data_IF_663744121944
#
_entry.id   IF_663744121944
#
_cell.length_a   1.000
_cell.length_b   1.000
_cell.length_c   1.000
_cell.angle_alpha   90.00
_cell.angle_beta   90.00
_cell.angle_gamma   90.00
#
_symmetry.space_group_name_H-M   'P 1'
#
loop_
_entity.id
_entity.type
_entity.pdbx_description
1 polymer ?
#
# COMPACT_ATOMS: atom_id res chain seq x y z
N UNK A 1 -38.80 36.84 -20.62
CA UNK A 1 -37.20 36.95 -21.46
C UNK A 1 -36.31 36.20 -20.71
N UNK A 2 -35.77 34.78 -20.67
CA UNK A 2 -35.17 34.03 -20.45
C UNK A 2 -33.46 34.51 -20.28
N UNK A 3 -32.77 33.88 -19.57
CA UNK A 3 -31.46 33.71 -19.58
C UNK A 3 -30.85 34.51 -18.63
N UNK A 4 -30.44 33.57 -17.40
CA UNK A 4 -29.45 33.87 -16.67
C UNK A 4 -27.70 33.60 -16.95
N UNK A 5 -27.22 34.08 -17.36
CA UNK A 5 -25.73 34.03 -17.69
C UNK A 5 -24.82 33.10 -16.70
N UNK A 6 -24.76 31.48 -17.10
CA UNK A 6 -23.84 31.29 -16.01
C UNK A 6 -22.82 31.01 -16.28
N UNK A 7 -21.77 31.95 -17.20
CA UNK A 7 -20.10 31.98 -17.00
C UNK A 7 -19.57 33.32 -16.76
N UNK A 8 -19.47 33.23 -15.63
CA UNK A 8 -18.23 34.60 -15.49
C UNK A 8 -17.58 35.19 -14.16
N UNK A 9 -18.18 33.82 -13.09
CA UNK A 9 -17.85 33.80 -11.50
C UNK A 9 -16.66 33.02 -10.87
N UNK A 10 -15.53 33.53 -10.60
CA UNK A 10 -14.86 32.65 -9.90
C UNK A 10 -14.09 33.79 -8.84
N UNK A 11 -14.30 32.88 -7.59
CA UNK A 11 -13.55 33.47 -6.60
C UNK A 11 -11.80 33.59 -6.68
N UNK A 12 -11.84 34.75 -6.58
CA UNK A 12 -10.20 35.48 -6.77
C UNK A 12 -9.37 34.70 -5.13
N UNK A 13 -8.31 33.84 -5.64
CA UNK A 13 -7.62 33.61 -4.47
C UNK A 13 -6.49 34.44 -4.42
N UNK A 14 -5.14 35.19 -3.26
CA UNK A 14 -4.28 35.50 -2.96
C UNK A 14 -3.51 34.55 -3.32
N UNK A 15 -3.01 34.56 -4.36
CA UNK A 15 -1.31 33.16 -5.05
C UNK A 15 -0.51 34.27 -5.48
N UNK A 16 0.13 33.79 -5.67
CA UNK A 16 1.88 34.68 -6.07
C UNK A 16 2.27 33.70 -7.03
N UNK A 17 3.32 33.90 -7.72
CA UNK A 17 4.27 33.28 -8.86
C UNK A 17 5.69 33.99 -8.85
N UNK A 18 6.48 32.94 -8.25
CA UNK A 18 7.91 33.27 -7.87
C UNK A 18 8.23 33.01 -9.59
N UNK A 19 8.95 34.02 -10.00
CA UNK A 19 9.59 34.16 -11.69
C UNK A 19 10.59 32.96 -11.70
N UNK A 20 11.84 32.58 -10.89
CA UNK A 20 12.35 32.05 -10.66
C UNK A 20 12.16 30.43 -10.56
N UNK A 21 11.65 30.13 -9.61
CA UNK A 21 11.95 29.06 -9.50
C UNK A 21 10.33 28.18 -10.04
N UNK A 22 9.19 29.41 -10.54
CA UNK A 22 8.06 28.96 -11.11
C UNK A 22 6.71 28.22 -10.33
N UNK A 23 7.52 28.79 -8.91
CA UNK A 23 5.94 28.01 -8.06
C UNK A 23 5.32 29.02 -7.42
N UNK A 24 4.14 28.48 -6.97
CA UNK A 24 3.06 28.91 -6.97
C UNK A 24 3.05 29.05 -5.33
N UNK A 25 2.62 30.29 -4.79
CA UNK A 25 2.53 30.48 -3.33
C UNK A 25 1.66 31.11 -3.03
N UNK A 26 1.11 31.44 -1.79
CA UNK A 26 0.16 32.40 -0.64
C UNK A 26 0.54 32.59 0.42
N UNK A 27 -0.41 33.36 0.72
CA UNK A 27 0.03 34.57 2.35
C UNK A 27 0.16 32.82 3.52
N UNK A 28 0.53 32.88 4.30
CA UNK A 28 0.84 32.58 5.67
C UNK A 28 -0.36 32.35 6.41
N UNK A 29 -1.23 33.50 6.30
CA UNK A 29 -2.76 33.14 6.67
C UNK A 29 -3.83 32.64 5.77
N UNK A 30 -3.24 32.17 4.70
CA UNK A 30 -4.96 31.78 3.77
C UNK A 30 -5.02 30.21 4.78
N UNK A 31 -6.30 29.39 4.21
CA UNK A 31 -6.53 28.34 4.28
C UNK A 31 -5.25 27.12 4.20
N UNK A 32 -5.60 26.35 4.94
CA UNK A 32 -4.68 25.09 4.65
C UNK A 32 -4.74 24.24 3.61
N UNK A 33 -6.11 24.42 3.07
CA UNK A 33 -6.42 23.63 1.97
C UNK A 33 -5.83 24.31 0.80
N UNK A 34 -6.10 25.68 0.43
CA UNK A 34 -4.98 26.13 -0.30
C UNK A 34 -3.29 25.53 -0.34
N UNK A 35 -2.73 26.09 0.49
CA UNK A 35 -1.56 25.73 0.92
C UNK A 35 -1.10 23.72 0.14
N UNK A 36 -2.28 23.23 0.51
CA UNK A 36 -2.17 21.87 0.56
C UNK A 36 -2.29 21.76 -1.36
N UNK A 37 -3.06 22.74 -1.87
CA UNK A 37 -3.23 22.52 -3.38
C UNK A 37 -2.27 22.72 -4.10
N UNK A 38 -1.79 23.96 -3.57
CA UNK A 38 -0.92 24.40 -4.15
C UNK A 38 0.55 23.70 -4.29
N UNK A 39 1.03 22.49 -2.68
CA UNK A 39 2.13 22.03 -3.10
C UNK A 39 1.51 21.30 -4.23
N UNK A 40 0.94 20.74 -3.95
CA UNK A 40 0.03 19.53 -5.40
C UNK A 40 0.43 19.71 -6.43
N UNK A 41 -0.06 21.02 -6.73
CA UNK A 41 0.36 21.93 -8.51
C UNK A 41 1.71 22.14 -8.38
N UNK A 42 2.71 22.22 -7.48
CA UNK A 42 3.89 22.62 -7.54
C UNK A 42 4.32 21.47 -7.94
N UNK A 43 4.32 20.50 -7.04
CA UNK A 43 4.76 19.00 -7.41
C UNK A 43 4.46 18.39 -8.61
N UNK A 44 2.93 18.75 -9.50
CA UNK A 44 2.75 18.25 -10.61
C UNK A 44 3.42 19.01 -11.54
N UNK A 45 3.99 20.25 -11.56
CA UNK A 45 4.25 21.26 -12.54
C UNK A 45 6.24 20.45 -12.70
N UNK A 46 6.68 20.13 -11.75
CA UNK A 46 8.28 20.00 -11.17
C UNK A 46 8.21 18.51 -12.64
N UNK A 47 7.05 17.27 -11.80
CA UNK A 47 6.92 15.91 -12.36
C UNK A 47 6.44 16.36 -13.92
N UNK A 48 5.87 17.69 -14.70
CA UNK A 48 5.82 17.91 -16.26
C UNK A 48 6.69 17.91 -16.91
N UNK A 49 7.80 19.21 -15.80
CA UNK A 49 8.67 19.27 -16.51
C UNK A 49 9.72 18.32 -16.86
N UNK A 50 9.70 17.14 -16.06
CA UNK A 50 10.52 16.16 -16.37
C UNK A 50 10.19 14.90 -17.19
N UNK A 51 8.89 15.47 -18.34
CA UNK A 51 8.81 14.92 -19.42
C UNK A 51 9.33 15.23 -21.03
N UNK A 52 9.70 13.84 -21.32
CA UNK A 52 10.41 13.87 -22.72
C UNK A 52 9.40 14.56 -23.62
N UNK A 53 8.38 14.44 -23.31
CA UNK A 53 7.24 14.68 -24.73
C UNK A 53 7.16 16.01 -25.00
N UNK A 54 7.46 16.58 -25.95
CA UNK A 54 6.85 17.84 -27.00
C UNK A 54 5.28 17.90 -26.60
N UNK A 55 4.57 18.49 -26.43
CA UNK A 55 4.79 19.65 -25.80
C UNK A 55 4.58 19.88 -24.00
N UNK A 56 5.24 18.66 -23.32
CA UNK A 56 5.09 18.28 -22.04
C UNK A 56 3.51 18.01 -21.61
N UNK A 57 3.23 17.56 -22.10
CA UNK A 57 1.77 17.35 -22.28
C UNK A 57 1.71 15.95 -22.12
N UNK A 58 1.50 15.12 -20.72
CA UNK A 58 1.23 13.71 -20.66
C UNK A 58 0.55 12.59 -22.01
N UNK A 59 1.44 11.89 -22.19
CA UNK A 59 0.97 10.83 -23.28
C UNK A 59 -0.29 10.23 -22.67
N UNK A 60 -1.00 9.63 -23.78
CA UNK A 60 -2.13 8.32 -23.30
C UNK A 60 -1.81 7.69 -22.47
N UNK A 61 -2.99 6.99 -21.22
CA UNK A 61 -2.03 5.70 -20.47
C UNK A 61 -1.11 4.86 -20.72
N UNK A 62 -2.14 4.13 -22.25
CA UNK A 62 -1.77 2.93 -23.31
C UNK A 62 -1.10 3.58 -24.47
N UNK A 63 0.01 3.39 -24.80
CA UNK A 63 0.83 2.14 -24.15
C UNK A 63 1.85 2.74 -23.38
N UNK A 64 2.33 1.99 -22.18
CA UNK A 64 3.12 2.04 -20.52
C UNK A 64 4.34 1.91 -21.16
N UNK A 65 5.16 2.85 -20.77
CA UNK A 65 7.09 2.75 -20.78
C UNK A 65 7.25 1.31 -19.95
N UNK A 66 7.95 0.07 -21.10
CA UNK A 66 7.75 -0.93 -20.10
C UNK A 66 9.31 -1.11 -19.46
N UNK A 67 10.40 0.48 -19.76
CA UNK A 67 11.71 0.06 -18.97
C UNK A 67 11.40 -0.06 -17.43
N UNK A 68 10.31 0.98 -16.83
CA UNK A 68 10.31 0.86 -15.36
C UNK A 68 9.83 -0.53 -15.26
N UNK A 69 9.01 -1.03 -15.51
CA UNK A 69 8.55 -2.13 -14.93
C UNK A 69 9.61 -3.69 -15.13
N UNK A 70 10.48 -3.57 -15.97
CA UNK A 70 11.77 -4.04 -16.34
C UNK A 70 12.76 -3.90 -14.67
N UNK A 71 12.82 -2.27 -14.49
CA UNK A 71 13.90 -2.50 -13.69
C UNK A 71 13.01 -2.96 -12.13
N UNK A 72 11.50 -2.44 -12.07
CA UNK A 72 11.03 -3.55 -11.27
C UNK A 72 11.29 -4.82 -10.55
N UNK A 73 10.90 -5.77 -11.81
CA UNK A 73 11.44 -7.13 -12.09
C UNK A 73 12.62 -7.79 -11.53
N UNK A 74 13.45 -6.33 -12.02
CA UNK A 74 15.22 -6.78 -11.69
C UNK A 74 15.70 -6.51 -10.08
N UNK A 75 14.64 -5.33 -9.43
CA UNK A 75 14.68 -5.33 -7.97
C UNK A 75 14.17 -6.48 -7.13
N UNK A 76 12.87 -6.82 -8.18
CA UNK A 76 12.22 -7.94 -7.69
C UNK A 76 12.65 -9.35 -6.95
N UNK A 77 13.38 -9.46 -8.25
CA UNK A 77 14.52 -10.82 -8.53
C UNK A 77 15.60 -10.41 -7.49
N UNK A 78 16.26 -9.82 -7.67
CA UNK A 78 17.48 -9.38 -6.49
C UNK A 78 17.02 -9.69 -5.30
N UNK A 79 16.09 -8.98 -4.88
CA UNK A 79 15.16 -9.47 -3.77
C UNK A 79 14.73 -10.81 -3.31
N UNK A 80 14.49 -11.15 -4.30
CA UNK A 80 13.92 -12.53 -4.52
C UNK A 80 15.22 -13.79 -3.87
N UNK A 81 16.26 -13.50 -4.77
CA UNK A 81 17.79 -14.07 -4.71
C UNK A 81 18.41 -13.87 -3.34
N UNK A 82 18.67 -12.95 -2.50
CA UNK A 82 19.16 -12.57 -1.51
C UNK A 82 17.91 -13.41 -0.13
N UNK A 83 16.54 -13.05 -0.31
CA UNK A 83 16.07 -14.25 0.28
C UNK A 83 16.21 -15.21 0.29
N UNK A 84 16.50 -15.92 -0.47
CA UNK A 84 16.89 -17.86 -0.72
C UNK A 84 17.97 -17.84 -0.09
N UNK A 85 19.02 -16.90 -0.14
CA UNK A 85 20.29 -17.48 0.71
C UNK A 85 20.03 -16.96 1.67
N UNK A 86 19.05 -16.67 2.49
CA UNK A 86 18.86 -16.20 4.01
C UNK A 86 19.40 -15.05 4.13
N UNK A 87 19.66 -14.10 3.25
CA UNK A 87 20.18 -12.53 3.51
C UNK A 87 18.41 -11.86 3.82
N UNK A 88 18.05 -12.44 4.68
CA UNK A 88 16.75 -11.37 4.59
C UNK A 88 16.48 -10.19 5.13
N UNK A 89 17.56 -9.23 5.60
CA UNK A 89 17.67 -7.75 5.88
C UNK A 89 17.70 -7.39 4.85
N UNK A 90 18.95 -7.62 3.95
CA UNK A 90 19.28 -6.87 2.45
C UNK A 90 18.04 -7.25 1.34
N UNK A 91 17.32 -8.36 1.38
CA UNK A 91 16.02 -8.54 0.54
C UNK A 91 15.03 -7.32 1.12
N UNK A 92 14.77 -7.29 1.86
CA UNK A 92 13.65 -6.18 2.76
C UNK A 92 14.52 -4.65 1.82
N UNK A 93 15.48 -3.94 1.86
CA UNK A 93 16.18 -3.43 1.32
C UNK A 93 16.18 -3.06 0.03
N UNK A 94 16.08 -4.76 -1.14
CA UNK A 94 16.03 -4.34 -2.43
C UNK A 94 14.42 -4.35 -2.54
N UNK A 95 14.00 -5.09 -1.89
CA UNK A 95 12.38 -4.47 -1.73
C UNK A 95 11.53 -3.24 -1.66
N UNK A 96 12.44 -2.78 -0.68
CA UNK A 96 11.73 -1.60 -0.26
C UNK A 96 12.00 -0.24 -1.51
N UNK A 97 13.51 -0.38 -2.22
CA UNK A 97 13.50 0.22 -3.70
C UNK A 97 13.04 0.05 -4.39
N UNK A 98 12.79 -1.46 -4.75
CA UNK A 98 11.54 -1.42 -5.29
C UNK A 98 9.98 -0.76 -5.25
N UNK A 99 9.22 -1.19 -4.32
CA UNK A 99 8.12 -0.54 -3.83
C UNK A 99 8.06 1.39 -3.82
N UNK A 100 9.80 1.98 -3.06
CA UNK A 100 9.38 3.37 -3.70
C UNK A 100 9.33 3.88 -5.19
N UNK A 101 9.91 2.85 -6.36
CA UNK A 101 10.26 3.02 -7.51
C UNK A 101 8.65 2.79 -8.32
N UNK A 102 7.99 1.76 -8.02
CA UNK A 102 6.41 1.85 -8.21
C UNK A 102 5.69 2.74 -8.09
N UNK A 103 5.83 3.27 -6.95
CA UNK A 103 5.12 4.34 -6.03
C UNK A 103 5.22 5.75 -6.52
N UNK A 104 6.71 6.02 -7.16
CA UNK A 104 6.99 7.08 -7.65
C UNK A 104 6.50 6.65 -9.16
N UNK A 105 6.01 6.23 -10.05
CA UNK A 105 5.18 6.21 -11.14
C UNK A 105 4.48 7.29 -11.24
N UNK A 106 4.29 7.81 -13.05
CA UNK A 106 4.11 9.18 -13.17
C UNK A 106 1.80 8.82 -12.78
N UNK A 107 1.60 9.92 -12.57
CA UNK A 107 0.36 9.80 -12.30
C UNK A 107 -0.64 9.38 -13.35
N UNK A 108 0.11 9.34 -14.59
CA UNK A 108 -1.05 9.97 -15.74
C UNK A 108 -0.54 8.05 -16.26
N UNK A 109 -0.07 7.30 -15.54
CA UNK A 109 0.17 5.62 -15.92
C UNK A 109 -1.39 5.17 -15.67
N UNK A 110 -1.57 3.66 -16.12
CA UNK A 110 -2.38 3.03 -15.35
C UNK A 110 -2.34 2.75 -14.07
N UNK A 111 -2.98 3.16 -13.17
CA UNK A 111 -2.98 2.61 -11.58
C UNK A 111 -3.18 1.23 -11.13
N UNK A 112 -4.04 0.57 -12.56
CA UNK A 112 -3.95 -1.46 -12.00
C UNK A 112 -2.64 -1.70 -11.94
N UNK A 113 -1.69 -1.48 -13.33
CA UNK A 113 -0.30 -1.75 -13.16
C UNK A 113 0.11 -1.31 -11.83
N UNK A 114 0.45 -0.08 -11.65
CA UNK A 114 0.82 0.09 -10.25
C UNK A 114 0.30 -0.89 -8.71
N UNK A 115 -0.85 -0.75 -8.93
CA UNK A 115 -1.27 -2.08 -8.09
C UNK A 115 -0.69 -3.14 -8.00
N UNK A 116 -0.97 -3.91 -9.26
CA UNK A 116 -0.40 -5.01 -9.35
C UNK A 116 1.59 -5.52 -8.91
N UNK A 117 2.11 -4.69 -9.32
CA UNK A 117 3.60 -4.01 -8.82
C UNK A 117 4.05 -4.09 -7.66
N UNK A 118 3.03 -2.91 -6.89
CA UNK A 118 3.14 -3.09 -5.36
C UNK A 118 2.68 -4.33 -4.37
N UNK A 119 1.23 -4.94 -4.89
CA UNK A 119 0.98 -5.82 -4.24
C UNK A 119 1.67 -6.87 -4.12
N UNK A 120 2.58 -7.48 -5.19
CA UNK A 120 3.99 -8.65 -5.11
C UNK A 120 5.09 -7.87 -4.28
N UNK A 121 5.55 -6.73 -4.30
CA UNK A 121 6.70 -6.37 -3.80
C UNK A 121 5.96 -6.11 -2.15
N UNK A 122 5.18 -5.93 -1.91
CA UNK A 122 4.77 -5.28 -0.63
C UNK A 122 4.58 -7.02 0.02
N UNK A 123 4.15 -8.02 -0.66
CA UNK A 123 4.06 -9.40 -0.33
C UNK A 123 5.18 -10.37 0.10
N UNK A 124 6.35 -9.72 -0.61
CA UNK A 124 7.52 -10.66 -0.36
C UNK A 124 8.32 -9.66 0.37
N UNK A 125 8.18 -8.41 1.04
CA UNK A 125 8.94 -7.73 1.89
C UNK A 125 7.98 -8.04 3.08
N UNK A 126 6.85 -8.61 3.70
CA UNK A 126 6.18 -8.96 4.24
C UNK A 126 6.94 -10.61 4.43
N UNK A 127 7.28 -11.19 3.88
CA UNK A 127 7.61 -12.53 3.63
C UNK A 127 8.90 -12.28 4.44
N UNK A 128 9.90 -11.38 3.98
CA UNK A 128 11.32 -11.01 4.33
C UNK A 128 11.46 -10.60 6.12
N UNK A 129 9.93 -9.67 6.11
CA UNK A 129 10.08 -9.53 7.32
C UNK A 129 9.78 -10.26 8.59
N UNK A 130 8.34 -11.59 7.77
CA UNK A 130 8.18 -12.65 8.76
C UNK A 130 9.57 -13.53 8.87
N UNK A 131 10.39 -13.64 8.14
CA UNK A 131 11.58 -14.32 8.34
C UNK A 131 12.64 -14.09 9.58
N UNK A 132 12.70 -12.71 9.69
CA UNK A 132 13.85 -11.72 10.36
C UNK A 132 12.41 -11.94 12.09
N UNK A 133 11.83 -12.38 12.28
CA UNK A 133 10.32 -12.24 12.96
C UNK A 133 10.34 -10.76 13.42
N UNK A 134 10.15 -10.10 12.29
CA UNK A 134 9.27 -8.52 12.68
C UNK A 134 8.01 -8.50 12.05
N UNK A 135 7.36 -9.18 13.01
CA UNK A 135 5.73 -9.45 13.08
C UNK A 135 5.23 -8.17 13.12
N UNK A 136 5.03 -7.22 13.50
CA UNK A 136 4.61 -5.95 13.12
C UNK A 136 4.43 -5.31 11.84
N UNK A 137 5.71 -4.86 11.52
CA UNK A 137 5.88 -4.88 9.91
C UNK A 137 5.42 -5.81 8.91
N UNK A 138 6.06 -7.04 9.04
CA UNK A 138 5.17 -8.22 8.37
C UNK A 138 3.25 -7.65 8.03
N UNK A 139 3.01 -7.73 9.35
CA UNK A 139 1.45 -7.43 9.19
C UNK A 139 1.22 -6.35 8.23
N UNK A 140 1.97 -5.26 8.68
CA UNK A 140 1.56 -3.77 8.11
C UNK A 140 1.73 -4.13 6.41
N UNK A 141 2.75 -4.92 5.82
CA UNK A 141 3.26 -5.26 4.45
C UNK A 141 1.85 -5.70 4.13
N UNK A 142 1.75 -6.68 4.81
CA UNK A 142 0.87 -7.80 4.26
C UNK A 142 -0.36 -6.92 3.96
N UNK A 143 -1.17 -6.35 4.92
CA UNK A 143 -2.13 -5.50 4.78
C UNK A 143 -2.44 -4.53 3.52
N UNK A 144 -0.93 -3.91 3.43
CA UNK A 144 -0.80 -2.85 2.11
C UNK A 144 -0.67 -4.00 1.10
N UNK A 145 -0.12 -4.93 0.89
CA UNK A 145 -0.75 -5.92 -0.27
C UNK A 145 -1.87 -6.05 -0.52
N UNK A 146 -2.63 -6.64 0.40
CA UNK A 146 -4.06 -6.78 0.04
C UNK A 146 -4.68 -5.83 -0.59
N UNK A 147 -4.75 -4.14 0.06
CA UNK A 147 -4.97 -3.33 -0.17
C UNK A 147 -4.55 -2.75 -1.78
N UNK A 148 -3.57 -2.93 -1.98
CA UNK A 148 -3.10 -2.81 -3.87
C UNK A 148 -4.03 -4.05 -4.40
N UNK A 149 -4.09 -5.06 -4.17
CA UNK A 149 -4.66 -6.26 -4.46
C UNK A 149 -5.58 -7.49 -3.78
N UNK A 150 -6.90 -7.44 -3.69
CA UNK A 150 -8.02 -8.23 -2.41
C UNK A 150 -7.88 -9.28 -3.03
N UNK A 151 -8.47 -9.61 -4.42
CA UNK A 151 -8.70 -10.96 -4.90
C UNK A 151 -7.61 -11.20 -5.97
N UNK A 152 -7.10 -12.68 -5.67
CA UNK A 152 -5.87 -13.31 -6.01
C UNK A 152 -4.85 -13.17 -5.45
N UNK A 153 -5.05 -13.21 -4.40
CA UNK A 153 -3.51 -12.40 -2.97
C UNK A 153 -4.03 -13.63 -2.20
N UNK A 154 -4.15 -14.47 -2.26
CA UNK A 154 -4.32 -15.28 -1.00
C UNK A 154 -3.18 -15.46 -0.25
N UNK A 155 -1.81 -15.46 -0.51
CA UNK A 155 -0.50 -15.67 -0.40
C UNK A 155 -0.80 -13.96 0.87
N UNK A 156 -0.93 -12.95 0.82
CA UNK A 156 -0.91 -12.25 1.69
C UNK A 156 -1.79 -12.11 2.62
N UNK A 157 -3.03 -12.37 2.46
CA UNK A 157 -4.22 -12.58 3.67
C UNK A 157 -3.36 -13.42 4.25
N UNK A 158 -2.95 -14.61 3.87
CA UNK A 158 -2.54 -15.83 5.09
C UNK A 158 -1.21 -15.22 5.98
N UNK A 159 -0.14 -14.16 5.12
CA UNK A 159 0.98 -13.56 5.71
C UNK A 159 1.01 -12.98 6.70
N UNK A 160 -0.70 -12.13 6.67
CA UNK A 160 -0.57 -10.87 7.82
C UNK A 160 -1.70 -11.93 8.99
N UNK A 161 -2.46 -12.82 8.85
CA UNK A 161 -3.07 -13.78 9.55
C UNK A 161 -1.91 -14.34 10.76
N UNK A 162 -0.68 -15.21 9.47
CA UNK A 162 0.10 -15.68 10.44
C UNK A 162 0.91 -14.55 11.36
N UNK A 163 1.00 -13.36 10.89
CA UNK A 163 1.70 -12.39 11.84
C UNK A 163 0.67 -11.76 13.06
N UNK A 164 -0.50 -11.36 12.67
CA UNK A 164 -1.07 -11.35 13.82
C UNK A 164 -1.41 -12.50 15.13
N UNK A 165 -1.56 -13.70 14.45
CA UNK A 165 -1.28 -15.00 15.28
C UNK A 165 0.05 -15.07 16.30
N UNK A 166 1.21 -14.76 15.67
CA UNK A 166 2.80 -14.59 16.26
C UNK A 166 2.47 -13.61 17.48
N UNK A 167 1.66 -12.51 16.74
CA UNK A 167 1.73 -11.46 17.86
C UNK A 167 0.65 -11.88 19.39
N UNK A 168 -0.20 -12.67 18.84
CA UNK A 168 -1.15 -13.23 20.10
C UNK A 168 -2.49 -12.23 19.37
N UNK A 169 -2.37 -11.56 18.60
CA UNK A 169 -3.71 -10.61 18.09
C UNK A 169 -4.53 -11.55 17.27
N UNK A 170 -5.41 -12.52 18.57
CA UNK A 170 -5.60 -13.33 17.82
C UNK A 170 -7.63 -13.24 17.28
N UNK A 171 -7.93 -12.45 18.15
CA UNK A 171 -9.76 -11.82 17.68
C UNK A 171 -9.75 -11.30 16.31
N UNK A 172 -8.40 -10.55 16.18
CA UNK A 172 -8.20 -9.26 14.54
C UNK A 172 -7.48 -10.82 13.75
N UNK A 173 -6.78 -12.24 14.01
CA UNK A 173 -6.41 -12.63 13.55
C UNK A 173 -7.79 -13.63 12.69
N UNK A 174 -8.74 -14.21 13.29
CA UNK A 174 -10.44 -14.75 12.89
C UNK A 174 -10.47 -13.57 12.34
N UNK A 175 -10.70 -12.88 12.51
CA UNK A 175 -11.82 -11.65 11.37
C UNK A 175 -10.83 -11.42 9.87
N UNK A 176 -9.75 -11.07 10.20
CA UNK A 176 -8.34 -11.08 9.04
C UNK A 176 -9.09 -12.40 7.77
N UNK A 177 -8.89 -13.59 8.47
CA UNK A 177 -8.57 -14.74 7.93
C UNK A 177 -9.82 -15.11 7.26
N UNK A 178 -10.80 -15.07 8.23
CA UNK A 178 -12.32 -15.17 7.41
C UNK A 178 -12.92 -14.28 6.89
N UNK A 179 -12.13 -13.15 6.48
CA UNK A 179 -12.49 -12.20 5.38
C UNK A 179 -11.30 -12.32 4.21
N UNK A 180 -10.11 -13.44 4.66
CA UNK A 180 -9.36 -13.18 3.19
C UNK A 180 -10.26 -15.00 2.73
N UNK A 181 -10.65 -15.56 3.15
CA UNK A 181 -11.32 -17.17 2.61
C UNK A 181 -12.49 -16.40 1.90
N UNK A 182 -13.31 -15.63 2.45
CA UNK A 182 -14.49 -14.67 1.32
C UNK A 182 -14.63 -14.53 0.26
N UNK A 183 -12.92 -13.37 -0.12
CA UNK A 183 -12.10 -12.80 -0.87
C UNK A 183 -11.80 -14.37 -2.11
N UNK A 184 -11.04 -15.14 -1.50
CA UNK A 184 -10.27 -15.84 -1.99
C UNK A 184 -10.72 -17.64 -2.44
N UNK A 185 -11.73 -17.58 -1.53
CA UNK A 185 -12.31 -18.54 -1.40
C UNK A 185 -11.87 -19.81 -0.25
N UNK A 186 -11.95 -21.17 -0.44
CA UNK A 186 -11.51 -22.42 0.03
C UNK A 186 -9.80 -22.81 0.17
N UNK A 187 -9.16 -21.65 -0.09
CA UNK A 187 -7.57 -21.48 0.27
C UNK A 187 -7.27 -22.30 1.02
N UNK A 188 -6.35 -24.08 1.04
CA UNK A 188 -6.29 -24.70 1.84
C UNK A 188 -5.49 -24.11 3.02
N UNK A 189 -4.12 -23.41 2.62
CA UNK A 189 -3.52 -22.14 3.62
C UNK A 189 -3.84 -21.69 4.79
N UNK A 190 -5.18 -20.74 3.80
CA UNK A 190 -5.94 -20.31 5.01
C UNK A 190 -6.83 -20.63 5.92
N UNK A 191 -7.45 -21.96 5.02
CA UNK A 191 -8.49 -22.48 6.29
C UNK A 191 -7.74 -23.43 7.20
N UNK A 192 -6.09 -23.81 7.29
CA UNK A 192 -5.42 -24.30 8.19
C UNK A 192 -5.24 -23.52 9.10
N UNK A 193 -4.83 -21.80 8.52
CA UNK A 193 -4.45 -21.08 9.83
C UNK A 193 -5.71 -20.52 10.43
N UNK A 194 -6.79 -20.32 9.76
CA UNK A 194 -8.19 -20.02 10.60
C UNK A 194 -8.38 -21.30 11.40
N UNK A 195 -8.37 -22.59 11.62
CA UNK A 195 -8.26 -23.47 12.51
C UNK A 195 -7.16 -23.24 13.80
N UNK A 196 -6.21 -23.20 13.28
CA UNK A 196 -4.98 -22.93 14.63
C UNK A 196 -5.44 -21.64 15.06
N UNK A 197 -5.98 -20.37 14.35
CA UNK A 197 -6.63 -19.70 15.14
C UNK A 197 -7.26 -19.82 16.30
N UNK A 198 -8.32 -20.12 15.68
CA UNK A 198 -9.67 -20.33 16.56
C UNK A 198 -9.63 -21.46 17.72
N UNK A 199 -8.82 -22.15 17.04
CA UNK A 199 -8.46 -23.08 18.27
C UNK A 199 -7.64 -22.79 19.75
N UNK A 200 -6.56 -21.92 19.11
CA UNK A 200 -6.28 -20.86 20.00
C UNK A 200 -7.29 -20.37 20.50
N UNK A 201 -7.57 -19.62 20.21
CA UNK A 201 -9.01 -18.82 20.71
C UNK A 201 -10.23 -19.12 21.89
N UNK A 202 -10.20 -20.56 21.28
CA UNK A 202 -11.54 -21.52 21.84
C UNK A 202 -10.62 -21.91 23.51
N UNK A 203 -9.44 -22.32 23.47
CA UNK A 203 -8.55 -22.66 24.69
C UNK A 203 -8.25 -21.39 25.42
N UNK A 204 -7.80 -20.21 24.87
CA UNK A 204 -8.08 -19.18 25.29
C UNK A 204 -9.60 -18.78 26.40
N UNK A 205 -10.25 -18.80 25.76
CA UNK A 205 -12.05 -18.70 26.81
C UNK A 205 -11.76 -19.43 27.43
N UNK A 206 -11.87 -21.00 27.76
CA UNK A 206 -11.67 -21.97 28.52
C UNK A 206 -11.23 -21.91 29.61
N UNK A 207 -9.42 -21.20 30.09
CA UNK A 207 -9.12 -21.22 30.70
C UNK A 207 -9.87 -19.58 31.43
N UNK A 208 -9.81 -18.65 30.52
CA UNK A 208 -10.69 -17.64 31.42
C UNK A 208 -11.91 -18.05 32.17
N UNK A 209 -12.79 -18.41 31.20
CA UNK A 209 -13.71 -19.58 32.48
C UNK A 209 -13.29 -20.22 33.36
N UNK A 210 -12.40 -21.23 33.41
CA UNK A 210 -12.29 -21.79 34.37
C UNK A 210 -11.94 -21.32 35.55
N UNK A 211 -10.62 -20.13 35.50
CA UNK A 211 -10.60 -19.25 36.21
C UNK A 211 -11.37 -18.40 37.06
N UNK A 212 -12.12 -18.25 36.30
CA UNK A 212 -13.33 -16.98 37.07
C UNK A 212 -14.21 -17.89 37.46
N UNK A 213 -14.37 -19.24 36.94
CA UNK A 213 -15.01 -20.04 38.36
C UNK A 213 -14.73 -20.36 39.32
N UNK A 214 -13.23 -20.16 38.88
CA UNK A 214 -12.50 -20.77 40.66
C UNK A 214 -12.22 -19.37 41.61
N UNK A 215 -12.12 -18.26 41.36
CA UNK A 215 -12.54 -17.14 41.94
C UNK A 215 -14.08 -17.40 42.32
N UNK A 216 -14.91 -17.68 41.90
CA UNK A 216 -16.24 -17.52 42.57
C UNK A 216 -16.63 -18.75 43.49
N UNK A 217 -15.82 -19.92 43.61
CA UNK A 217 -16.09 -21.18 44.55
C UNK A 217 -15.42 -20.47 45.84
#
# INVERSE_FOLDING_TARGET
MAAASTEEYFDLLPIDLDPQTKAVTTSSGAPKALQAELRLLNELHRSLLTLETSPQIPPPPIPVNPKRSANLTKLKDSGNDLYRKGRHGDAVKMYTLGVQMALGRPLWEPQGLVREEVANLYANRAQAHMALQNWAEGAVDAEASVEAKRAGNAKAWWRRGKCLLEMGRLDEADEWVGRGLEMEGEEAELLALQQEVTARLDKIKKEEEERIGSEKA
#
